data_IF_066726560364
#
_entry.id   IF_066726560364
#
_cell.length_a   1.000
_cell.length_b   1.000
_cell.length_c   1.000
_cell.angle_alpha   90.00
_cell.angle_beta   90.00
_cell.angle_gamma   90.00
#
_symmetry.space_group_name_H-M   'P 1'
#
loop_
_entity.id
_entity.type
_entity.pdbx_description
1 polymer ?
#
# COMPACT_ATOMS: atom_id res chain seq x y z
N UNK A 1 -4.07 14.64 4.26
CA UNK A 1 -4.50 13.97 3.15
C UNK A 1 -5.92 14.17 3.44
N UNK A 2 -7.10 13.77 3.53
CA UNK A 2 -8.48 13.73 3.24
C UNK A 2 -8.94 12.29 3.56
N UNK A 3 -9.42 11.94 4.89
CA UNK A 3 -9.83 10.19 5.09
C UNK A 3 -11.11 10.09 3.24
N UNK A 4 -10.92 8.72 3.34
CA UNK A 4 -11.45 8.16 2.16
C UNK A 4 -12.54 7.14 3.10
N UNK A 5 -13.68 7.59 2.49
CA UNK A 5 -15.04 6.64 2.94
C UNK A 5 -15.00 5.53 2.92
N UNK A 6 -15.44 4.38 3.58
CA UNK A 6 -15.41 3.15 3.42
C UNK A 6 -16.31 2.51 2.72
N UNK A 7 -18.17 3.15 2.93
CA UNK A 7 -19.07 2.82 2.81
C UNK A 7 -19.67 3.96 0.86
N UNK A 8 -18.60 4.72 1.03
CA UNK A 8 -19.65 5.72 -0.28
C UNK A 8 -17.43 5.97 -0.74
N UNK A 9 -16.84 5.54 -1.14
CA UNK A 9 -15.44 5.78 -1.66
C UNK A 9 -15.83 6.71 -2.78
N UNK A 10 -15.35 7.91 -3.35
CA UNK A 10 -15.15 8.67 -4.36
C UNK A 10 -14.35 7.63 -5.48
N UNK A 11 -15.08 7.90 -6.73
CA UNK A 11 -14.13 6.82 -8.06
C UNK A 11 -13.21 7.16 -8.33
N UNK A 12 -12.68 7.88 -7.94
CA UNK A 12 -10.77 7.29 -7.82
C UNK A 12 -10.37 6.57 -6.49
N UNK A 13 -10.89 6.60 -5.50
CA UNK A 13 -10.55 6.16 -4.53
C UNK A 13 -11.13 4.53 -4.69
N UNK A 14 -12.35 4.27 -5.41
CA UNK A 14 -13.28 3.22 -5.86
C UNK A 14 -11.68 2.54 -6.75
N UNK A 15 -11.38 3.29 -7.70
CA UNK A 15 -10.42 2.91 -8.82
C UNK A 15 -9.02 2.15 -8.05
N UNK A 16 -8.52 2.85 -7.42
CA UNK A 16 -7.03 2.78 -6.22
C UNK A 16 -7.57 1.02 -5.40
N UNK A 17 -8.71 1.20 -4.69
CA UNK A 17 -9.09 0.05 -3.91
C UNK A 17 -9.30 -1.43 -4.89
N UNK A 18 -9.85 -1.42 -6.23
CA UNK A 18 -9.97 -2.42 -7.24
C UNK A 18 -8.05 -2.79 -8.25
N UNK A 19 -7.69 -1.94 -8.23
CA UNK A 19 -6.33 -1.66 -8.60
C UNK A 19 -5.70 -2.53 -7.95
N UNK A 20 -5.86 -2.14 -6.49
CA UNK A 20 -5.04 -3.04 -5.33
C UNK A 20 -5.88 -4.49 -4.77
N UNK A 21 -6.95 -5.27 -5.40
CA UNK A 21 -7.57 -6.10 -5.76
C UNK A 21 -8.60 -6.64 -4.11
N UNK A 22 -9.48 -5.20 -4.09
CA UNK A 22 -10.13 -4.86 -3.15
C UNK A 22 -11.71 -4.98 -4.01
N UNK A 23 -11.73 -5.64 -5.27
CA UNK A 23 -12.65 -5.93 -5.95
C UNK A 23 -13.91 -6.84 -5.54
N UNK A 24 -12.93 -8.10 -4.97
CA UNK A 24 -13.80 -9.07 -4.11
C UNK A 24 -13.58 -9.04 -2.78
N UNK A 25 -14.13 -8.67 -1.62
CA UNK A 25 -14.17 -8.44 -0.46
C UNK A 25 -14.21 -9.75 0.94
N UNK A 26 -14.80 -10.94 -0.35
CA UNK A 26 -14.70 -12.26 0.42
C UNK A 26 -13.07 -12.32 0.37
N UNK A 27 -12.25 -12.15 -0.57
CA UNK A 27 -11.20 -12.59 -0.53
C UNK A 27 -10.03 -11.56 -0.25
N UNK A 28 -10.22 -10.41 0.08
CA UNK A 28 -9.74 -8.77 0.67
C UNK A 28 -10.29 -8.29 1.50
N UNK A 29 -10.52 -8.55 2.24
CA UNK A 29 -11.82 -7.47 3.01
C UNK A 29 -11.36 -6.19 3.56
N UNK A 30 -12.02 -4.83 3.29
CA UNK A 30 -11.51 -3.62 4.21
C UNK A 30 -11.11 -3.27 4.63
N UNK A 31 -11.49 -4.48 5.68
CA UNK A 31 -10.58 -4.54 7.06
C UNK A 31 -9.54 -4.60 7.44
N UNK A 32 -8.84 -5.28 6.35
CA UNK A 32 -7.64 -5.44 6.37
C UNK A 32 -6.73 -3.87 6.07
N UNK A 33 -7.77 -2.66 5.62
CA UNK A 33 -7.01 -1.29 4.99
C UNK A 33 -6.58 -0.67 6.31
N UNK A 34 -5.67 -0.37 6.63
CA UNK A 34 -5.02 0.38 7.85
C UNK A 34 -5.56 1.68 7.28
N UNK A 35 -4.94 2.26 6.23
CA UNK A 35 -5.27 3.56 5.78
C UNK A 35 -4.63 3.88 4.89
N UNK A 36 -5.63 4.92 4.26
CA UNK A 36 -5.39 4.96 2.71
C UNK A 36 -5.38 6.49 2.44
N UNK A 37 -4.84 7.04 1.30
CA UNK A 37 -4.85 8.48 1.34
C UNK A 37 -4.32 8.83 -0.48
N UNK A 38 -4.68 9.91 -1.17
CA UNK A 38 -3.72 10.17 -2.13
C UNK A 38 -2.74 11.06 -1.83
N UNK A 39 -1.73 10.97 -2.59
CA UNK A 39 -0.44 12.14 -2.86
C UNK A 39 -0.32 12.80 -3.80
N UNK A 40 -0.06 14.11 -4.20
CA UNK A 40 -0.17 14.52 -5.12
C UNK A 40 0.57 13.94 -5.97
N UNK A 41 1.99 13.68 -5.72
CA UNK A 41 2.85 13.02 -6.93
C UNK A 41 3.46 11.88 -6.11
N UNK A 42 4.17 10.94 -6.69
CA UNK A 42 4.75 10.23 -6.67
C UNK A 42 6.24 9.72 -5.59
N UNK A 43 6.83 10.78 -5.76
CA UNK A 43 8.26 11.99 -5.00
C UNK A 43 7.72 11.14 -3.67
N UNK A 44 6.42 11.71 -3.44
CA UNK A 44 5.95 12.32 -1.49
C UNK A 44 5.71 11.07 -1.04
N UNK A 45 5.50 9.80 -1.79
CA UNK A 45 4.93 8.73 -1.19
C UNK A 45 5.85 8.18 -0.36
N UNK A 46 7.08 8.15 0.12
CA UNK A 46 7.83 7.74 0.86
C UNK A 46 7.60 8.81 2.40
N UNK A 47 7.02 9.79 2.33
CA UNK A 47 6.50 10.73 3.18
C UNK A 47 5.86 9.70 4.36
N UNK A 48 4.59 9.36 3.67
CA UNK A 48 3.69 7.94 4.30
C UNK A 48 3.78 7.02 4.39
N UNK A 49 4.85 6.31 4.07
CA UNK A 49 4.90 4.66 4.41
C UNK A 49 6.69 4.45 3.76
N UNK A 50 7.12 3.26 4.32
CA UNK A 50 8.81 3.48 4.32
C UNK A 50 9.01 2.28 3.31
N UNK A 51 9.48 3.36 2.05
CA UNK A 51 10.13 3.28 0.47
C UNK A 51 11.36 3.70 0.94
N UNK A 52 12.28 2.76 -0.12
CA UNK A 52 13.50 3.29 -0.42
C UNK A 52 14.21 5.26 -1.02
N UNK A 53 12.79 4.90 -1.75
CA UNK A 53 12.85 6.08 -2.59
C UNK A 53 13.58 5.80 -4.13
N UNK A 54 13.69 4.91 -4.43
CA UNK A 54 14.43 4.60 -5.43
C UNK A 54 13.55 3.32 -6.65
N UNK A 55 12.18 3.14 -6.16
CA UNK A 55 10.96 2.99 -6.69
C UNK A 55 11.07 4.14 -8.09
N UNK A 56 11.09 3.01 -9.03
CA UNK A 56 11.23 3.74 -10.49
C UNK A 56 9.65 4.04 -10.94
N UNK A 57 8.89 3.35 -10.58
CA UNK A 57 7.45 3.91 -10.51
C UNK A 57 6.97 5.16 -9.41
N UNK A 58 7.81 5.13 -8.72
CA UNK A 58 7.48 6.30 -8.15
C UNK A 58 8.12 7.48 -8.56
N UNK A 59 9.11 7.48 -9.46
CA UNK A 59 9.74 8.91 -10.10
C UNK A 59 8.54 9.39 -10.75
N UNK A 60 7.97 9.89 -10.84
CA UNK A 60 6.40 10.48 -11.09
C UNK A 60 5.89 11.58 -10.58
N UNK A 61 5.71 12.78 -11.24
CA UNK A 61 4.57 13.52 -10.74
C UNK A 61 3.12 13.26 -10.47
N UNK A 62 2.92 12.76 -10.81
CA UNK A 62 1.44 12.31 -10.99
C UNK A 62 0.67 11.39 -9.92
N UNK A 63 -0.28 12.09 -9.24
CA UNK A 63 -0.88 11.54 -8.18
C UNK A 63 -1.08 10.38 -8.12
N UNK A 64 -0.69 9.80 -6.82
CA UNK A 64 -0.63 8.35 -6.36
C UNK A 64 -1.54 7.97 -5.28
N UNK A 65 -2.24 6.49 -5.48
CA UNK A 65 -3.13 6.48 -4.19
C UNK A 65 -2.35 5.45 -3.36
N UNK A 66 -2.05 5.53 -2.08
CA UNK A 66 -1.61 4.73 -1.31
C UNK A 66 -2.41 4.21 -0.45
N UNK A 67 -2.36 2.47 0.01
CA UNK A 67 -3.46 1.98 0.59
C UNK A 67 -2.59 1.25 1.70
N UNK A 68 -1.74 1.78 2.81
CA UNK A 68 -1.43 1.11 3.89
C UNK A 68 -2.37 -0.54 4.44
N UNK A 69 -1.61 -1.79 4.20
CA UNK A 69 -2.60 -2.71 5.12
C UNK A 69 -1.92 -3.36 6.26
N UNK A 70 -2.81 -4.01 6.64
CA UNK A 70 -2.92 -4.40 8.60
C UNK A 70 -2.96 -6.05 8.23
N UNK A 71 -1.92 -6.73 8.34
CA UNK A 71 -2.01 -8.02 8.87
C UNK A 71 -0.55 -9.25 7.57
N UNK A 72 -0.78 -10.02 7.18
CA UNK A 72 0.29 -10.71 6.91
C UNK A 72 -0.72 -11.13 5.39
N UNK A 73 0.03 -10.63 3.57
CA UNK A 73 -0.22 -11.24 2.50
C UNK A 73 0.25 -11.86 1.91
N UNK A 74 0.22 -13.55 1.80
CA UNK A 74 1.03 -14.21 1.22
C UNK A 74 0.97 -13.77 -0.48
N UNK A 75 2.30 -13.81 -0.75
CA UNK A 75 2.49 -13.88 -2.14
C UNK A 75 1.98 -15.16 -2.88
N UNK A 76 1.39 -15.39 -4.03
CA UNK A 76 0.84 -16.55 -4.47
C UNK A 76 2.17 -16.77 -5.43
N UNK A 77 2.90 -16.57 -5.60
CA UNK A 77 3.69 -17.09 -6.99
C UNK A 77 5.53 -16.75 -6.39
N UNK A 78 5.96 -16.15 -5.11
CA UNK A 78 7.17 -16.34 -4.46
C UNK A 78 7.37 -17.73 -3.35
N UNK A 79 5.84 -17.68 -2.48
CA UNK A 79 5.92 -18.36 -1.52
C UNK A 79 6.34 -17.50 0.01
N UNK A 80 6.05 -16.09 -0.29
CA UNK A 80 6.48 -15.26 0.20
C UNK A 80 5.08 -14.60 1.33
N UNK A 81 5.64 -13.92 3.02
CA UNK A 81 4.54 -13.29 3.61
C UNK A 81 5.05 -11.84 3.74
N UNK A 82 4.22 -11.03 3.07
CA UNK A 82 4.58 -9.66 2.95
C UNK A 82 3.87 -9.27 4.40
N UNK A 83 4.25 -8.45 5.78
CA UNK A 83 3.60 -8.37 7.04
C UNK A 83 3.89 -6.86 6.60
N UNK A 84 1.91 -6.08 6.56
CA UNK A 84 1.73 -5.12 6.66
C UNK A 84 1.91 -4.42 5.48
N UNK A 85 2.00 -4.85 4.39
CA UNK A 85 2.31 -4.50 2.71
C UNK A 85 1.42 -3.08 2.86
N UNK A 86 2.23 -2.15 1.80
CA UNK A 86 1.82 -0.93 1.00
C UNK A 86 1.27 -1.80 0.11
N UNK A 87 0.38 -1.04 -0.70
CA UNK A 87 -0.44 -1.02 -2.12
C UNK A 87 -0.46 0.35 -2.85
N UNK A 88 0.24 0.61 -3.62
CA UNK A 88 0.38 2.14 -4.69
C UNK A 88 -0.46 1.94 -6.02
N UNK A 89 -1.57 2.58 -6.37
CA UNK A 89 -2.27 2.73 -7.55
C UNK A 89 -1.49 4.18 -8.17
N UNK A 90 -1.32 3.58 -9.69
CA UNK A 90 -1.09 4.69 -10.46
C UNK A 90 -1.80 4.47 -11.48
N UNK A 91 -2.53 5.54 -12.37
CA UNK A 91 -3.35 5.52 -13.26
C UNK A 91 -4.43 4.46 -13.36
N UNK A 92 -4.56 3.95 -11.91
CA UNK A 92 -5.31 2.73 -11.97
C UNK A 92 -4.79 1.18 -12.18
N UNK A 93 -3.21 1.44 -11.81
CA UNK A 93 -2.67 -0.11 -12.39
C UNK A 93 -1.86 -0.26 -10.77
N UNK A 94 -2.29 -1.02 -10.03
CA UNK A 94 -1.46 -1.24 -8.42
C UNK A 94 -0.06 -2.02 -8.70
N UNK A 95 0.52 -1.88 -7.70
CA UNK A 95 1.79 -2.56 -7.27
C UNK A 95 2.50 -2.37 -5.73
N UNK A 96 2.55 -3.48 -5.58
CA UNK A 96 2.91 -4.21 -3.88
C UNK A 96 3.98 -3.85 -3.84
N UNK A 97 4.25 -3.32 -2.39
CA UNK A 97 5.41 -2.62 -1.65
C UNK A 97 5.46 -3.92 -0.59
N UNK A 98 6.45 -4.46 -0.33
CA UNK A 98 7.01 -5.35 0.92
C UNK A 98 7.47 -3.76 2.08
N UNK A 99 7.06 -3.32 3.00
CA UNK A 99 7.33 -2.20 3.77
C UNK A 99 7.55 -2.62 5.18
N UNK A 100 7.06 -3.93 5.33
CA UNK A 100 7.41 -4.66 6.99
C UNK A 100 8.21 -6.24 6.06
N UNK A 101 7.99 -6.91 7.73
CA UNK A 101 9.24 -7.97 7.40
C UNK A 101 8.56 -9.08 6.15
N UNK A 102 9.50 -9.79 5.59
CA UNK A 102 8.73 -11.01 4.93
C UNK A 102 9.11 -11.76 5.20
N UNK A 103 8.30 -12.72 5.65
CA UNK A 103 8.42 -14.48 6.01
C UNK A 103 8.86 -14.92 4.92
N UNK A 104 9.90 -15.77 4.62
CA UNK A 104 10.21 -16.94 3.30
C UNK A 104 9.17 -18.24 3.80
N UNK A 105 9.12 -19.01 2.63
CA UNK A 105 8.25 -20.63 2.51
C UNK A 105 8.68 -21.41 3.72
N UNK A 106 10.21 -21.20 4.11
CA UNK A 106 11.13 -21.87 5.47
C UNK A 106 10.79 -21.47 6.26
N UNK A 107 10.36 -20.37 6.40
CA UNK A 107 10.27 -19.42 8.15
C UNK A 107 11.16 -18.50 8.55
N UNK A 108 12.22 -18.20 7.59
CA UNK A 108 13.11 -17.28 7.52
C UNK A 108 12.11 -15.64 7.04
N UNK A 109 12.88 -15.10 8.49
CA UNK A 109 12.94 -13.44 8.30
C UNK A 109 13.38 -13.28 7.40
N UNK A 110 13.20 -12.20 6.60
CA UNK A 110 14.04 -11.08 5.76
C UNK A 110 13.47 -9.68 6.20
N UNK A 111 14.20 -8.43 6.52
CA UNK A 111 13.39 -7.34 6.38
C UNK A 111 14.03 -6.77 5.01
N UNK A 112 13.38 -6.25 4.10
CA UNK A 112 13.44 -5.31 3.14
C UNK A 112 14.78 -4.05 3.46
N UNK A 113 15.62 -3.87 2.18
CA UNK A 113 16.75 -2.81 2.37
C UNK A 113 16.37 -1.64 3.31
N UNK A 114 17.39 -1.54 4.13
CA UNK A 114 16.82 -0.19 5.43
C UNK A 114 16.26 0.86 4.32
N UNK A 115 15.16 1.49 4.85
CA UNK A 115 14.59 2.96 4.24
C UNK A 115 15.48 3.92 4.71
N UNK A 116 15.90 4.95 4.05
CA UNK A 116 16.61 6.18 4.63
C UNK A 116 16.24 6.56 5.83
N UNK A 117 14.73 6.90 5.81
CA UNK A 117 14.14 7.41 6.93
C UNK A 117 13.05 6.67 7.70
N UNK A 118 12.52 7.13 8.65
CA UNK A 118 10.86 6.59 8.96
C UNK A 118 9.78 7.50 8.01
N UNK A 119 8.56 6.45 8.11
CA UNK A 119 7.68 7.61 7.47
C UNK A 119 7.48 9.21 8.16
N UNK A 120 6.89 10.40 7.55
CA UNK A 120 7.08 11.72 8.20
C UNK A 120 5.10 11.96 9.27
N UNK A 121 4.80 10.82 7.96
CA UNK A 121 3.47 11.45 7.99
C UNK A 121 2.70 10.11 8.47
N UNK A 122 1.33 9.51 8.92
CA UNK A 122 0.70 8.18 8.61
C UNK A 122 -0.30 8.29 7.72
N UNK A 123 -1.10 7.66 6.91
CA UNK A 123 -2.11 7.51 6.10
C UNK A 123 -3.47 7.77 7.03
N UNK A 124 -4.46 8.62 6.99
CA UNK A 124 -5.40 8.63 7.55
C UNK A 124 -6.38 7.06 6.96
N UNK A 125 -6.73 6.65 8.43
CA UNK A 125 -7.87 5.28 8.63
C UNK A 125 -9.06 5.95 7.22
N UNK A 126 -9.53 4.87 6.93
CA UNK A 126 -11.14 5.17 6.29
C UNK A 126 -12.08 5.71 7.59
N UNK A 127 -12.59 6.68 6.57
CA UNK A 127 -13.94 7.20 7.38
C UNK A 127 -14.91 6.20 7.37
N UNK A 128 -15.99 5.72 8.55
CA UNK A 128 -17.31 5.16 7.97
C UNK A 128 -18.07 5.56 6.62
#
# INVERSE_FOLDING_TARGET
MEAVSRSSPQPAAQRALEACGFNDFQQRPLSMVAGMGKAPSGYVAREYAPLSGNEPELMTEDPVWMIQLSGEMPDPFSGEVSIDPLCISIDGEGLFYSTGDITLSDGTMYTPQPVPAPPRYSLPSLAP
#
